data_IF_722033767295
#
_entry.id   IF_722033767295
#
_cell.length_a   1.000
_cell.length_b   1.000
_cell.length_c   1.000
_cell.angle_alpha   90.00
_cell.angle_beta   90.00
_cell.angle_gamma   90.00
#
_symmetry.space_group_name_H-M   'P 1'
#
loop_
_entity.id
_entity.type
_entity.pdbx_description
1 polymer ?
#
# COMPACT_ATOMS: atom_id res chain seq x y z
N UNK A 1 27.57 0.75 6.13
CA UNK A 1 26.46 1.26 5.42
C UNK A 1 25.75 1.99 6.57
N UNK A 2 25.56 3.21 6.59
CA UNK A 2 24.10 3.70 7.72
C UNK A 2 22.66 3.64 7.40
N UNK A 3 22.52 2.78 8.01
CA UNK A 3 20.87 2.28 8.37
C UNK A 3 20.05 3.72 8.29
N UNK A 4 18.89 3.68 7.47
CA UNK A 4 18.26 5.11 7.48
C UNK A 4 16.88 4.67 8.07
N UNK A 5 17.16 4.85 9.44
CA UNK A 5 16.22 4.15 10.51
C UNK A 5 14.64 5.06 10.07
N UNK A 6 14.25 5.84 9.99
CA UNK A 6 12.97 6.57 10.01
C UNK A 6 12.56 6.15 8.73
N UNK A 7 13.09 5.34 7.76
CA UNK A 7 12.17 4.86 6.30
C UNK A 7 12.22 3.73 6.77
N UNK A 8 12.83 2.78 7.82
CA UNK A 8 12.23 1.66 7.98
C UNK A 8 11.41 1.63 8.76
N UNK A 9 11.23 2.73 9.77
CA UNK A 9 10.03 2.69 11.28
C UNK A 9 8.87 3.11 10.11
N UNK A 10 9.08 4.11 8.65
CA UNK A 10 8.66 4.60 8.13
C UNK A 10 7.16 3.20 7.37
N UNK A 11 8.36 2.43 7.20
CA UNK A 11 7.64 1.17 6.38
C UNK A 11 6.41 0.72 7.76
N UNK A 12 7.47 0.16 8.61
CA UNK A 12 6.91 -0.72 10.03
C UNK A 12 5.22 0.00 10.13
N UNK A 13 5.56 0.94 10.23
CA UNK A 13 4.31 1.68 10.66
C UNK A 13 2.73 1.84 9.59
N UNK A 14 3.68 2.06 8.42
CA UNK A 14 2.15 1.73 7.33
C UNK A 14 2.20 0.50 6.69
N UNK A 15 2.94 -0.71 7.10
CA UNK A 15 2.24 -2.01 7.43
C UNK A 15 1.33 -1.88 8.56
N UNK A 16 1.29 -1.51 9.84
CA UNK A 16 0.58 -2.32 10.98
C UNK A 16 -0.57 -0.96 10.81
N UNK A 17 -0.49 0.19 10.34
CA UNK A 17 -1.84 0.79 9.69
C UNK A 17 -2.91 0.16 8.82
N UNK A 18 -1.74 0.22 7.73
CA UNK A 18 -2.47 -1.09 6.80
C UNK A 18 -3.25 -2.76 7.43
N UNK A 19 -2.56 -3.05 8.42
CA UNK A 19 -3.29 -4.06 9.20
C UNK A 19 -4.73 -3.85 9.55
N UNK A 20 -4.61 -2.59 10.84
CA UNK A 20 -5.96 -1.96 11.29
C UNK A 20 -6.86 -1.39 10.18
N UNK A 21 -6.10 -0.89 8.86
CA UNK A 21 -7.20 0.02 7.86
C UNK A 21 -8.03 -1.44 7.46
N UNK A 22 -7.10 -2.72 7.15
CA UNK A 22 -8.01 -3.81 6.87
C UNK A 22 -8.90 -4.55 7.46
N UNK A 23 -8.71 -4.37 8.57
CA UNK A 23 -9.72 -4.80 9.85
C UNK A 23 -10.80 -3.70 10.16
N UNK A 24 -10.88 -2.53 9.96
CA UNK A 24 -11.50 -1.55 9.83
C UNK A 24 -12.70 -1.31 8.40
N UNK A 25 -12.20 -1.92 7.29
CA UNK A 25 -13.23 -2.59 6.49
C UNK A 25 -14.12 -3.50 6.45
N UNK A 26 -14.07 -4.07 7.68
CA UNK A 26 -15.08 -5.20 8.29
C UNK A 26 -16.04 -4.59 8.90
N UNK A 27 -15.82 -3.33 9.55
CA UNK A 27 -16.83 -3.32 10.31
C UNK A 27 -17.45 -1.41 9.69
N UNK A 28 -16.90 -1.12 8.31
CA UNK A 28 -17.33 0.37 7.52
C UNK A 28 -19.00 0.20 7.40
N UNK A 29 -19.87 1.29 7.48
CA UNK A 29 -21.15 1.54 7.14
C UNK A 29 -21.32 1.34 5.37
N UNK A 30 -20.22 1.23 4.75
CA UNK A 30 -19.90 1.09 3.14
C UNK A 30 -19.23 0.20 2.72
N UNK A 31 -18.85 -0.82 2.88
CA UNK A 31 -18.11 -1.74 3.38
C UNK A 31 -18.35 -2.30 1.86
N UNK A 32 -17.47 -2.94 0.85
CA UNK A 32 -17.43 -3.30 -0.10
C UNK A 32 -17.92 -4.45 -0.13
N UNK A 33 -18.68 -5.20 -1.49
CA UNK A 33 -19.35 -6.25 -1.32
C UNK A 33 -18.25 -6.97 -1.54
N UNK A 34 -17.23 -7.10 -2.26
CA UNK A 34 -16.03 -8.02 -2.63
C UNK A 34 -15.28 -8.10 -1.11
N UNK A 35 -15.72 -7.36 -0.04
CA UNK A 35 -14.32 -7.83 1.06
C UNK A 35 -14.82 -9.27 1.70
N UNK A 36 -13.80 -9.53 2.19
CA UNK A 36 -13.87 -11.04 2.72
C UNK A 36 -14.73 -11.48 4.01
N UNK A 37 -14.99 -11.02 4.66
CA UNK A 37 -15.44 -10.68 6.32
C UNK A 37 -15.82 -9.49 6.60
N UNK A 38 -17.04 -9.17 6.49
CA UNK A 38 -17.83 -8.03 6.88
C UNK A 38 -19.26 -8.30 7.79
N UNK A 39 -18.73 -7.76 9.19
CA UNK A 39 -19.66 -7.78 10.37
C UNK A 39 -20.55 -6.86 10.29
N UNK A 40 -21.76 -7.19 9.69
CA UNK A 40 -23.13 -6.35 9.46
C UNK A 40 -24.20 -6.01 10.94
N UNK A 41 -23.65 -6.30 11.57
CA UNK A 41 -24.61 -6.40 12.99
C UNK A 41 -24.78 -4.78 13.67
N UNK A 42 -23.51 -4.01 13.03
CA UNK A 42 -23.66 -2.73 13.64
C UNK A 42 -22.33 -1.90 12.74
N UNK A 43 -22.57 -1.53 11.52
CA UNK A 43 -21.70 -1.03 10.96
C UNK A 43 -21.90 0.79 11.31
N UNK A 44 -20.80 1.28 11.19
CA UNK A 44 -20.17 2.54 11.68
C UNK A 44 -19.45 3.35 10.04
N UNK A 45 -20.21 4.78 10.48
CA UNK A 45 -19.64 5.49 9.75
C UNK A 45 -18.40 5.86 10.01
N UNK A 46 -17.88 5.91 11.17
CA UNK A 46 -16.18 5.86 11.44
C UNK A 46 -15.11 5.59 10.63
N UNK A 47 -15.29 4.26 10.92
CA UNK A 47 -14.54 2.90 10.12
C UNK A 47 -14.25 3.76 8.24
N UNK A 48 -15.73 4.01 7.77
CA UNK A 48 -15.90 4.30 6.46
C UNK A 48 -14.57 5.87 6.39
N UNK A 49 -15.16 6.87 7.55
CA UNK A 49 -14.43 8.21 7.36
C UNK A 49 -12.45 7.15 7.43
N UNK A 50 -12.37 6.54 8.26
CA UNK A 50 -10.80 5.89 8.69
C UNK A 50 -10.58 4.72 7.61
N UNK A 51 -11.43 4.61 7.02
CA UNK A 51 -10.81 3.89 5.06
C UNK A 51 -10.71 4.77 4.39
N UNK A 52 -11.87 5.56 3.98
CA UNK A 52 -11.36 6.45 2.89
C UNK A 52 -10.37 7.59 3.10
N UNK A 53 -9.92 7.80 4.13
CA UNK A 53 -8.88 8.86 4.75
C UNK A 53 -7.35 8.18 4.53
N UNK A 54 -7.12 6.76 5.08
CA UNK A 54 -6.10 5.88 4.91
C UNK A 54 -5.46 5.42 3.48
N UNK A 55 -6.59 5.14 2.88
CA UNK A 55 -6.73 4.42 1.19
C UNK A 55 -5.76 5.32 0.91
N UNK A 56 -5.86 6.53 0.81
CA UNK A 56 -4.61 7.29 -0.08
C UNK A 56 -3.27 7.15 -0.52
N UNK A 57 -2.45 7.15 1.39
CA UNK A 57 -1.88 7.32 1.25
C UNK A 57 -0.25 5.95 1.67
N UNK A 58 -1.20 5.06 2.13
CA UNK A 58 -0.38 3.41 2.61
C UNK A 58 0.52 3.26 1.20
N UNK A 59 -0.04 2.99 -0.34
CA UNK A 59 0.84 2.43 -1.40
C UNK A 59 1.58 3.75 -1.80
N UNK A 60 1.25 4.88 -1.44
CA UNK A 60 2.51 5.93 -2.54
C UNK A 60 3.39 5.86 -1.54
N UNK A 61 3.23 6.03 -0.13
CA UNK A 61 4.16 5.66 0.88
C UNK A 61 5.34 4.52 0.48
N UNK A 62 5.15 3.47 0.34
CA UNK A 62 5.16 2.09 0.29
C UNK A 62 5.79 2.35 -1.35
N UNK A 63 5.41 2.74 -2.44
CA UNK A 63 6.03 2.76 -3.46
C UNK A 63 7.45 3.85 -3.37
N UNK A 64 7.19 5.23 -3.02
CA UNK A 64 8.34 5.82 -2.56
C UNK A 64 9.14 5.11 -2.05
N UNK A 65 9.17 4.40 -0.79
CA UNK A 65 10.40 3.74 -0.40
C UNK A 65 11.04 2.74 -1.48
N UNK A 66 10.16 2.12 -1.89
CA UNK A 66 10.70 0.84 -2.85
C UNK A 66 11.68 1.28 -4.19
N UNK A 67 10.97 2.81 -4.65
CA UNK A 67 12.23 3.60 -5.97
C UNK A 67 13.39 3.65 -4.81
N UNK A 68 12.88 4.51 -3.82
CA UNK A 68 14.33 4.90 -3.44
C UNK A 68 15.45 4.25 -2.84
N UNK A 69 15.38 2.67 -2.54
CA UNK A 69 16.09 1.56 -2.51
C UNK A 69 16.28 0.95 -3.62
N UNK A 70 15.60 0.38 -4.47
CA UNK A 70 15.22 -0.05 -6.04
C UNK A 70 16.35 0.19 -6.63
N UNK A 71 16.89 1.85 -7.05
CA UNK A 71 18.10 2.49 -7.65
C UNK A 71 19.12 2.39 -6.97
N UNK A 72 18.72 2.30 -5.76
CA UNK A 72 19.86 2.10 -4.96
C UNK A 72 20.86 0.92 -4.72
N UNK A 73 19.51 -0.35 -4.70
CA UNK A 73 20.50 -1.58 -5.04
C UNK A 73 20.69 -1.61 -6.57
N UNK A 74 20.64 -1.28 -7.67
CA UNK A 74 20.25 -0.56 -8.81
C UNK A 74 21.67 -0.28 -8.96
N UNK A 75 22.33 0.38 -8.78
CA UNK A 75 23.29 1.05 -8.88
C UNK A 75 24.37 0.71 -8.22
N UNK A 76 24.39 -0.31 -6.92
CA UNK A 76 25.47 -0.44 -6.37
C UNK A 76 26.15 -2.48 -6.64
N UNK A 77 25.28 -3.23 -7.17
CA UNK A 77 24.91 -4.08 -7.48
C UNK A 77 25.13 -4.63 -9.19
N UNK A 78 25.78 -6.38 -9.48
CA UNK A 78 25.58 -6.16 -10.93
C UNK A 78 24.54 -6.56 -11.38
N UNK A 79 23.89 -6.62 -12.83
CA UNK A 79 22.36 -6.73 -13.09
C UNK A 79 22.09 -8.33 -12.41
N UNK A 80 22.70 -9.39 -12.42
CA UNK A 80 22.78 -10.98 -11.93
C UNK A 80 22.38 -10.26 -10.90
N UNK A 81 23.16 -9.77 -9.67
CA UNK A 81 22.58 -9.79 -8.42
C UNK A 81 21.46 -9.32 -8.06
N UNK A 82 21.27 -7.90 -8.39
CA UNK A 82 19.80 -7.04 -8.49
C UNK A 82 18.85 -8.46 -8.86
N UNK A 83 18.72 -9.06 -10.10
CA UNK A 83 17.27 -9.89 -10.35
C UNK A 83 16.89 -11.13 -9.22
N UNK A 84 18.59 -11.78 -8.95
CA UNK A 84 18.34 -12.84 -8.34
C UNK A 84 17.45 -12.24 -7.02
N UNK A 85 18.45 -11.35 -6.08
CA UNK A 85 17.46 -10.62 -4.78
C UNK A 85 15.98 -10.69 -5.87
N UNK A 86 15.70 -9.56 -6.32
CA UNK A 86 14.16 -9.61 -6.99
C UNK A 86 13.33 -11.11 -7.01
N UNK A 87 13.75 -11.61 -7.74
CA UNK A 87 13.23 -12.80 -8.06
C UNK A 87 13.05 -13.75 -6.62
N UNK A 88 13.71 -13.60 -5.47
CA UNK A 88 14.06 -14.60 -4.19
C UNK A 88 12.81 -13.74 -3.16
N UNK A 89 12.75 -12.52 -3.26
CA UNK A 89 12.12 -11.65 -2.12
C UNK A 89 10.82 -11.07 -2.79
N UNK A 90 10.34 -11.43 -4.15
CA UNK A 90 9.32 -10.58 -4.66
C UNK A 90 8.66 -11.25 -5.95
N UNK A 91 8.92 -11.88 -6.37
CA UNK A 91 8.72 -12.81 -7.63
C UNK A 91 7.81 -13.90 -6.97
N UNK A 92 8.93 -14.81 -6.21
CA UNK A 92 8.69 -16.11 -5.79
C UNK A 92 7.32 -16.19 -4.79
N UNK A 93 7.55 -14.88 -3.64
CA UNK A 93 6.40 -15.00 -2.84
C UNK A 93 5.80 -14.45 -3.35
N UNK A 94 5.22 -13.65 -4.18
CA UNK A 94 4.21 -13.01 -5.45
C UNK A 94 3.63 -14.36 -5.32
N UNK A 95 3.95 -14.68 -6.73
CA UNK A 95 3.40 -16.56 -7.34
C UNK A 95 2.96 -17.20 -6.25
N UNK A 96 3.57 -17.65 -5.14
CA UNK A 96 3.47 -18.39 -4.04
C UNK A 96 2.40 -17.64 -3.30
N UNK A 97 1.64 -16.20 -3.15
CA UNK A 97 0.78 -15.75 -2.52
C UNK A 97 -0.02 -15.83 -3.45
N UNK A 98 0.08 -15.66 -4.31
CA UNK A 98 -1.48 -15.57 -5.67
C UNK A 98 -2.13 -16.96 -5.34
N UNK A 99 -1.15 -17.96 -5.65
CA UNK A 99 -1.52 -19.71 -6.02
C UNK A 99 -2.40 -20.07 -4.89
N UNK A 100 -1.73 -19.96 -3.71
CA UNK A 100 -1.58 -20.96 -2.44
C UNK A 100 -2.44 -20.21 -1.68
N UNK A 101 -2.66 -18.87 -1.48
CA UNK A 101 -3.41 -17.94 -0.16
C UNK A 101 -4.30 -17.54 -0.61
N UNK A 102 -4.07 -16.40 -1.86
CA UNK A 102 -5.52 -15.63 -2.41
C UNK A 102 -6.48 -16.38 -2.46
N UNK A 103 -6.57 -17.98 -3.37
CA UNK A 103 -8.00 -18.43 -2.94
C UNK A 103 -8.62 -18.94 -1.36
N UNK A 104 -7.44 -19.07 -0.77
CA UNK A 104 -8.11 -19.30 0.41
C UNK A 104 -8.73 -17.78 1.10
N UNK A 105 -8.19 -16.70 1.15
CA UNK A 105 -8.37 -15.62 1.93
C UNK A 105 -10.40 -15.20 1.01
N UNK A 106 -10.56 -15.61 -0.28
CA UNK A 106 -10.90 -14.92 -1.67
C UNK A 106 -12.48 -16.15 -0.90
N UNK A 107 -11.83 -17.22 -0.52
CA UNK A 107 -12.92 -17.99 -0.66
C UNK A 107 -13.47 -17.89 1.54
N UNK A 108 -13.36 -17.09 2.14
CA UNK A 108 -14.13 -16.15 3.14
C UNK A 108 -15.10 -15.79 2.68
N UNK A 109 -15.21 -15.17 1.59
CA UNK A 109 -16.55 -14.39 0.70
C UNK A 109 -17.26 -15.62 1.64
N UNK A 110 -17.50 -16.61 1.01
CA UNK A 110 -18.38 -18.12 0.45
C UNK A 110 -18.90 -18.46 2.18
N UNK A 111 -17.51 -18.26 2.92
CA UNK A 111 -17.71 -19.15 4.55
C UNK A 111 -18.85 -17.98 5.04
N UNK A 112 -18.16 -16.79 5.27
CA UNK A 112 -19.29 -15.69 5.63
C UNK A 112 -20.40 -15.40 5.54
N UNK A 113 -20.74 -15.61 4.47
CA UNK A 113 -22.19 -15.42 3.74
C UNK A 113 -23.03 -17.00 4.00
N UNK A 114 -22.30 -17.88 4.53
CA UNK A 114 -23.18 -19.23 4.45
C UNK A 114 -23.32 -19.74 2.66
N UNK A 115 -23.10 -19.20 2.04
CA UNK A 115 -22.71 -19.58 0.41
C UNK A 115 -22.54 -21.25 0.33
N UNK A 116 -23.01 -22.49 -0.02
CA UNK A 116 -22.60 -23.88 0.15
C UNK A 116 -21.99 -24.24 -1.12
N UNK A 117 -20.67 -23.64 -0.95
CA UNK A 117 -19.74 -23.66 -2.40
C UNK A 117 -18.64 -24.60 -1.73
N UNK A 118 -18.42 -26.37 -1.89
CA UNK A 118 -17.40 -26.87 -1.90
C UNK A 118 -16.14 -26.66 -2.34
N UNK A 119 -14.84 -25.97 -1.28
CA UNK A 119 -13.94 -25.71 -1.82
C UNK A 119 -12.84 -25.95 -2.90
N UNK A 120 -12.73 -27.41 -3.75
CA UNK A 120 -12.39 -27.55 -4.62
C UNK A 120 -13.19 -27.33 -6.07
N UNK A 121 -14.60 -26.50 -5.53
CA UNK A 121 -15.14 -26.47 -6.80
C UNK A 121 -15.36 -24.87 -6.85
N UNK A 122 -14.87 -24.06 -6.02
CA UNK A 122 -14.54 -23.18 -5.92
C UNK A 122 -13.46 -22.77 -6.31
N UNK A 123 -12.24 -23.33 -6.05
CA UNK A 123 -10.98 -23.39 -5.80
C UNK A 123 -10.70 -23.34 -8.00
N UNK A 124 -11.43 -24.38 -8.49
CA UNK A 124 -11.02 -24.19 -10.05
C UNK A 124 -11.92 -23.73 -11.07
N UNK A 125 -13.30 -23.42 -10.23
CA UNK A 125 -14.48 -22.87 -11.39
C UNK A 125 -14.66 -21.53 -11.24
N UNK A 126 -14.10 -21.11 -9.92
CA UNK A 126 -14.77 -19.59 -9.40
C UNK A 126 -13.55 -18.76 -9.48
N UNK A 127 -12.11 -19.48 -8.89
CA UNK A 127 -11.05 -18.87 -8.44
C UNK A 127 -10.08 -18.94 -10.12
N UNK A 128 -9.60 -20.23 -10.29
CA UNK A 128 -8.31 -20.22 -10.97
C UNK A 128 -9.17 -19.73 -12.66
N UNK A 129 -9.94 -20.64 -13.09
CA UNK A 129 -10.56 -20.31 -14.11
C UNK A 129 -11.95 -19.34 -14.13
N UNK A 130 -12.08 -18.71 -13.16
CA UNK A 130 -13.63 -17.91 -12.48
C UNK A 130 -13.80 -16.62 -12.93
N UNK A 131 -14.54 -15.71 -12.23
CA UNK A 131 -14.64 -14.36 -12.32
C UNK A 131 -13.86 -13.72 -11.17
N UNK A 132 -13.35 -15.04 -9.82
CA UNK A 132 -12.52 -14.04 -8.48
C UNK A 132 -11.17 -14.21 -8.60
N UNK A 133 -10.64 -14.62 -10.00
CA UNK A 133 -8.89 -14.46 -10.14
C UNK A 133 -8.93 -13.72 -9.27
N UNK A 134 -7.90 -13.35 -7.90
CA UNK A 134 -7.44 -12.31 -7.36
C UNK A 134 -5.89 -12.67 -6.60
N UNK A 135 -5.17 -11.73 -6.84
CA UNK A 135 -3.83 -11.58 -6.27
C UNK A 135 -3.90 -10.76 -4.94
N UNK A 136 -5.42 -10.69 -4.11
CA UNK A 136 -5.75 -10.26 -2.72
C UNK A 136 -4.62 -9.22 -2.35
N UNK A 137 -3.67 -9.29 -1.16
CA UNK A 137 -2.58 -8.19 -1.17
C UNK A 137 -1.76 -8.42 -1.93
N UNK A 138 -1.22 -9.09 -2.64
CA UNK A 138 -0.25 -9.84 -3.27
C UNK A 138 -0.20 -8.84 -4.60
N UNK A 139 -1.18 -8.02 -4.91
CA UNK A 139 -0.89 -7.16 -6.31
C UNK A 139 0.22 -6.46 -6.08
N UNK A 140 0.51 -5.87 -4.82
CA UNK A 140 1.62 -4.76 -4.62
C UNK A 140 3.01 -5.60 -5.20
N UNK A 141 3.33 -6.80 -4.52
CA UNK A 141 4.27 -7.53 -5.17
C UNK A 141 4.47 -7.41 -6.66
N UNK A 142 2.86 -7.95 -7.15
CA UNK A 142 3.09 -8.04 -8.62
C UNK A 142 3.63 -6.79 -9.53
N UNK A 143 3.23 -5.26 -9.01
CA UNK A 143 2.92 -4.24 -9.31
C UNK A 143 4.72 -3.41 -9.56
N UNK A 144 5.19 -3.89 -7.95
CA UNK A 144 5.95 -3.27 -7.58
C UNK A 144 7.49 -4.54 -8.45
N UNK A 145 7.17 -5.90 -9.23
CA UNK A 145 8.12 -6.12 -9.82
C UNK A 145 8.36 -5.84 -10.68
N UNK A 146 7.06 -5.45 -11.72
CA UNK A 146 7.08 -4.33 -12.87
C UNK A 146 7.79 -3.11 -13.17
N UNK A 147 7.66 -2.32 -11.92
CA UNK A 147 8.11 -0.90 -11.77
C UNK A 147 9.71 -1.46 -11.40
N UNK A 148 10.35 -2.67 -11.09
CA UNK A 148 11.44 -3.07 -10.80
C UNK A 148 12.31 -3.25 -12.69
N UNK A 149 11.34 -4.03 -12.90
CA UNK A 149 11.16 -3.84 -14.93
C UNK A 149 11.31 -2.81 -15.41
N UNK A 150 10.61 -1.95 -15.06
CA UNK A 150 10.70 -0.71 -15.84
C UNK A 150 11.90 0.18 -15.24
N UNK A 151 12.24 0.27 -14.11
CA UNK A 151 13.41 0.65 -13.54
C UNK A 151 14.74 0.49 -14.22
N UNK A 152 14.80 -1.10 -14.43
CA UNK A 152 16.09 -1.29 -14.90
C UNK A 152 16.05 -1.34 -16.80
N UNK A 153 15.02 -1.35 -17.00
CA UNK A 153 14.80 -0.97 -18.87
C UNK A 153 15.49 0.78 -18.92
N UNK A 154 14.98 1.05 -17.95
CA UNK A 154 15.24 2.66 -17.84
C UNK A 154 16.27 2.96 -17.96
N UNK A 155 17.06 2.23 -16.72
CA UNK A 155 18.52 1.97 -16.02
C UNK A 155 19.56 1.89 -17.51
N UNK A 156 18.76 1.34 -18.44
CA UNK A 156 19.54 0.57 -19.76
C UNK A 156 19.68 1.51 -20.51
N UNK A 157 18.53 2.40 -20.70
CA UNK A 157 18.37 3.35 -21.93
C UNK A 157 19.12 4.23 -21.64
N UNK A 158 19.04 4.58 -20.16
CA UNK A 158 19.41 5.84 -19.71
C UNK A 158 20.67 5.35 -18.18
N UNK A 159 21.45 5.29 -18.67
CA UNK A 159 22.21 5.14 -17.31
C UNK A 159 22.72 5.61 -16.07
N UNK A 160 23.02 7.48 -16.76
CA UNK A 160 22.70 8.26 -15.78
C UNK A 160 21.93 8.33 -14.49
N UNK A 161 20.58 8.04 -14.97
CA UNK A 161 20.27 7.68 -13.56
C UNK A 161 20.18 6.61 -12.38
N UNK A 162 21.02 5.84 -12.39
CA UNK A 162 22.19 5.14 -11.72
C UNK A 162 23.31 6.04 -11.17
N UNK A 163 23.19 7.01 -11.23
CA UNK A 163 24.39 8.53 -11.19
C UNK A 163 23.26 9.09 -9.64
N UNK A 164 24.42 9.41 -9.01
CA UNK A 164 23.88 10.23 -7.72
C UNK A 164 24.51 11.67 -7.95
N UNK A 165 23.28 12.97 -8.10
CA UNK A 165 23.87 13.99 -8.48
C UNK A 165 24.49 14.66 -7.18
N UNK A 166 24.41 16.19 -7.08
CA UNK A 166 24.98 16.88 -6.03
C UNK A 166 23.85 16.62 -5.24
N UNK A 167 24.20 16.86 -3.75
CA UNK A 167 22.94 16.59 -2.77
C UNK A 167 21.95 18.38 -3.38
N UNK A 168 20.65 18.29 -3.15
CA UNK A 168 19.70 19.41 -3.24
C UNK A 168 19.01 19.17 -2.96
N UNK A 169 18.00 20.65 -2.63
CA UNK A 169 16.47 20.46 -2.22
C UNK A 169 15.47 20.46 -3.50
N UNK A 170 14.55 19.68 -3.24
CA UNK A 170 13.53 19.30 -4.60
C UNK A 170 12.94 20.94 -4.65
N UNK A 171 13.04 21.57 -5.87
CA UNK A 171 12.49 22.83 -6.34
C UNK A 171 11.43 22.93 -6.17
N UNK A 172 10.30 23.95 -6.73
CA UNK A 172 8.80 24.20 -6.41
C UNK A 172 8.34 23.35 -7.49
N UNK A 173 9.08 23.37 -8.66
CA UNK A 173 8.69 22.97 -10.29
C UNK A 173 8.84 21.06 -9.56
N UNK A 174 9.32 20.74 -8.85
CA UNK A 174 8.94 19.09 -8.52
C UNK A 174 8.02 18.75 -8.02
N UNK A 175 7.17 19.49 -7.12
CA UNK A 175 5.91 19.26 -6.35
C UNK A 175 4.60 19.53 -7.60
N UNK A 176 5.05 20.61 -8.10
CA UNK A 176 3.86 21.14 -9.12
C UNK A 176 3.92 19.96 -10.16
N UNK A 177 4.86 19.25 -10.60
CA UNK A 177 4.91 17.86 -11.91
C UNK A 177 4.21 16.96 -11.48
N UNK A 178 4.53 17.02 -9.65
CA UNK A 178 3.87 15.41 -9.44
C UNK A 178 2.22 15.75 -9.26
N UNK A 179 1.92 17.08 -8.90
CA UNK A 179 0.75 17.40 -8.43
C UNK A 179 -0.18 17.24 -10.03
N UNK A 180 0.36 18.05 -10.94
CA UNK A 180 -0.17 18.11 -11.87
C UNK A 180 -0.18 16.43 -12.53
N UNK A 181 0.94 15.65 -13.02
CA UNK A 181 0.81 14.54 -13.46
C UNK A 181 -0.33 13.73 -12.41
N UNK A 182 -0.13 13.85 -11.14
CA UNK A 182 -0.98 13.00 -10.76
C UNK A 182 -2.57 12.93 -11.00
N UNK A 183 -2.73 14.71 -11.01
CA UNK A 183 -4.06 14.62 -11.05
C UNK A 183 -4.75 14.63 -12.74
N UNK A 184 -4.04 14.70 -13.55
CA UNK A 184 -4.26 14.71 -15.08
C UNK A 184 -4.16 13.14 -15.38
N UNK A 185 -3.39 12.46 -14.83
CA UNK A 185 -3.39 10.81 -14.81
C UNK A 185 -4.54 10.42 -14.45
N UNK A 186 -4.67 10.87 -12.94
CA UNK A 186 -5.96 10.42 -12.07
C UNK A 186 -7.21 10.39 -13.37
N UNK A 187 -7.57 12.00 -13.72
CA UNK A 187 -8.90 12.12 -13.86
C UNK A 187 -9.02 11.74 -15.57
N UNK A 188 -7.95 11.09 -16.25
CA UNK A 188 -8.08 10.43 -17.31
C UNK A 188 -8.16 8.95 -16.88
N UNK A 189 -7.63 8.07 -16.34
CA UNK A 189 -7.77 7.13 -15.55
C UNK A 189 -9.14 6.58 -14.92
N UNK A 190 -9.78 7.57 -14.77
CA UNK A 190 -11.30 8.26 -14.00
C UNK A 190 -12.76 7.77 -15.31
N UNK A 191 -12.28 8.96 -16.03
CA UNK A 191 -13.19 8.68 -17.51
C UNK A 191 -13.13 7.48 -18.25
N UNK A 192 -11.55 6.61 -17.90
CA UNK A 192 -11.42 4.99 -18.72
C UNK A 192 -12.08 4.31 -18.10
N UNK A 193 -12.70 4.11 -16.99
CA UNK A 193 -13.64 3.37 -15.89
C UNK A 193 -14.72 3.85 -15.71
N UNK A 194 -15.60 4.98 -16.60
CA UNK A 194 -16.78 5.72 -16.26
C UNK A 194 -17.09 5.42 -15.22
N UNK A 195 -16.14 6.65 -14.54
CA UNK A 195 -16.32 7.17 -13.12
C UNK A 195 -16.26 5.96 -11.99
N UNK A 196 -16.15 5.19 -12.03
CA UNK A 196 -16.09 3.85 -11.01
C UNK A 196 -14.77 3.86 -10.23
N UNK A 197 -14.42 4.61 -9.24
CA UNK A 197 -12.72 4.92 -8.96
C UNK A 197 -12.65 3.35 -7.74
N UNK A 198 -13.37 2.94 -7.69
CA UNK A 198 -12.93 1.71 -6.84
C UNK A 198 -13.16 0.61 -7.96
N UNK A 199 -13.24 0.77 -9.11
CA UNK A 199 -12.46 -0.39 -10.29
C UNK A 199 -11.62 -0.88 -10.22
N UNK A 200 -11.60 -2.46 -9.98
CA UNK A 200 -9.97 -2.94 -10.24
C UNK A 200 -9.94 -3.77 -11.77
N UNK A 201 -9.11 -3.43 -12.32
CA UNK A 201 -8.88 -3.93 -13.54
C UNK A 201 -7.61 -5.24 -13.72
N UNK A 202 -7.98 -6.02 -14.26
CA UNK A 202 -7.23 -7.32 -14.46
C UNK A 202 -6.40 -8.07 -15.51
N UNK A 203 -5.69 -7.73 -15.91
CA UNK A 203 -5.03 -8.75 -17.19
C UNK A 203 -4.48 -10.06 -16.71
N UNK A 204 -5.24 -10.76 -16.83
CA UNK A 204 -5.21 -12.24 -16.35
C UNK A 204 -4.21 -13.27 -16.78
N UNK A 205 -3.79 -13.94 -15.97
CA UNK A 205 -3.34 -13.69 -14.53
C UNK A 205 -2.51 -12.81 -14.42
N UNK A 206 -1.29 -11.97 -15.02
CA UNK A 206 -0.77 -11.34 -15.29
C UNK A 206 -0.27 -10.45 -14.03
N UNK A 207 -1.35 -9.45 -14.12
CA UNK A 207 -1.54 -8.56 -13.27
C UNK A 207 -2.54 -7.84 -12.53
N UNK A 208 -3.28 -7.65 -11.68
CA UNK A 208 -4.02 -7.02 -11.20
C UNK A 208 -4.07 -5.82 -10.33
N UNK A 209 -4.36 -4.55 -10.84
CA UNK A 209 -4.53 -3.02 -10.90
C UNK A 209 -5.79 -2.73 -10.95
N UNK A 210 -5.15 -1.27 -9.56
CA UNK A 210 -6.73 -0.04 -9.48
C UNK A 210 -6.37 0.76 -11.20
N UNK A 211 -7.43 1.16 -12.02
CA UNK A 211 -6.66 1.75 -13.23
C UNK A 211 -6.99 3.61 -12.44
N UNK A 212 -7.46 3.68 -11.76
CA UNK A 212 -7.20 5.12 -11.07
C UNK A 212 -6.15 5.47 -10.04
N UNK A 213 -5.41 4.24 -9.67
CA UNK A 213 -4.21 4.55 -9.15
C UNK A 213 -2.69 4.25 -9.47
N UNK A 214 -2.42 3.51 -10.51
CA UNK A 214 -1.69 2.66 -10.95
C UNK A 214 -0.72 3.96 -11.27
N UNK A 215 -1.30 4.97 -12.12
CA UNK A 215 0.26 5.89 -12.10
C UNK A 215 0.58 6.83 -11.16
N UNK A 216 -0.11 6.75 -9.95
CA UNK A 216 0.22 7.73 -9.14
C UNK A 216 1.37 6.54 -8.05
N UNK A 217 1.40 5.52 -8.20
CA UNK A 217 2.44 4.45 -7.70
C UNK A 217 4.05 4.44 -8.72
N UNK A 218 3.61 4.69 -10.58
CA UNK A 218 4.69 5.14 -11.51
C UNK A 218 5.31 6.68 -10.59
N UNK A 219 4.55 7.37 -10.43
CA UNK A 219 5.05 9.00 -9.96
C UNK A 219 5.71 8.86 -8.66
N UNK A 220 5.09 7.99 -7.67
CA UNK A 220 6.54 7.99 -6.28
C UNK A 220 7.00 7.15 -6.28
N UNK A 221 6.91 6.09 -7.15
CA UNK A 221 8.23 4.95 -6.84
C UNK A 221 9.31 6.09 -7.94
N UNK A 222 9.08 7.05 -8.54
CA UNK A 222 10.16 7.68 -9.55
C UNK A 222 10.65 9.15 -9.14
N UNK A 223 9.53 9.21 -7.74
CA UNK A 223 9.96 10.82 -6.93
C UNK A 223 11.17 9.89 -5.91
N UNK A 224 10.72 8.62 -5.55
CA UNK A 224 11.70 7.62 -4.55
C UNK A 224 13.23 7.77 -5.58
N UNK A 225 13.13 7.10 -6.63
CA UNK A 225 14.36 7.27 -6.97
C UNK A 225 15.26 8.61 -7.55
N UNK A 226 14.31 10.11 -7.46
CA UNK A 226 14.84 10.93 -7.43
C UNK A 226 15.26 11.52 -6.30
N UNK A 227 14.51 11.16 -5.31
CA UNK A 227 15.16 11.37 -3.24
C UNK A 227 16.24 11.14 -3.59
N UNK A 228 16.86 9.36 -4.00
CA UNK A 228 18.36 8.81 -3.74
C UNK A 228 19.08 9.33 -5.04
N UNK A 229 18.62 9.78 -6.06
CA UNK A 229 19.75 10.62 -6.67
C UNK A 229 20.12 11.87 -6.21
N UNK A 230 19.33 12.82 -5.89
CA UNK A 230 19.88 14.01 -4.76
C UNK A 230 19.93 13.75 -3.19
N UNK A 231 20.14 12.58 -3.10
CA UNK A 231 20.95 11.99 -1.72
C UNK A 231 19.89 13.25 -0.84
N UNK A 232 18.66 13.25 -0.51
CA UNK A 232 17.92 13.77 0.18
C UNK A 232 18.07 13.31 1.59
N UNK A 233 18.26 12.01 1.86
CA UNK A 233 18.28 11.42 3.51
C UNK A 233 20.25 10.99 3.76
N UNK A 234 21.15 11.80 3.34
CA UNK A 234 21.98 12.17 3.27
C UNK A 234 22.33 13.10 4.49
N UNK A 235 23.26 12.88 5.47
CA UNK A 235 24.20 14.30 6.50
C UNK A 235 23.92 15.39 5.92
N UNK A 236 24.27 15.55 3.91
CA UNK A 236 24.39 17.16 3.78
C UNK A 236 23.28 17.27 2.76
N UNK A 237 22.38 16.00 2.89
CA UNK A 237 20.82 16.28 2.05
C UNK A 237 19.91 16.85 2.39
N UNK A 238 19.02 17.14 1.95
CA UNK A 238 16.95 17.81 1.99
C UNK A 238 16.74 17.03 3.17
N UNK A 239 16.65 18.00 4.20
CA UNK A 239 15.48 17.56 5.33
C UNK A 239 13.64 18.31 4.88
N UNK A 240 12.92 17.56 4.83
CA UNK A 240 11.29 17.52 4.79
C UNK A 240 11.49 18.63 6.22
N UNK A 241 10.34 19.30 5.82
CA UNK A 241 10.19 20.74 6.85
C UNK A 241 8.88 20.03 7.42
N UNK A 242 8.79 19.37 8.60
CA UNK A 242 7.47 18.69 9.35
C UNK A 242 6.08 19.98 9.62
N UNK A 243 7.09 21.37 9.68
CA UNK A 243 6.01 22.78 9.84
C UNK A 243 5.64 23.22 8.82
N UNK A 244 5.64 22.65 7.46
CA UNK A 244 4.85 23.40 6.40
C UNK A 244 4.08 21.81 5.90
N UNK A 245 4.45 20.57 5.91
CA UNK A 245 4.01 19.14 5.69
C UNK A 245 2.91 18.70 6.35
N UNK A 246 2.97 18.68 7.78
CA UNK A 246 2.25 18.07 8.55
C UNK A 246 1.11 18.90 8.36
N UNK A 247 0.74 20.29 8.25
CA UNK A 247 -0.51 21.20 8.16
C UNK A 247 -1.02 20.66 6.71
N UNK A 248 -0.14 20.79 5.95
CA UNK A 248 -0.96 19.93 4.53
C UNK A 248 -1.37 18.80 4.51
N UNK A 249 -0.60 17.90 5.04
CA UNK A 249 -1.49 16.30 4.83
C UNK A 249 -2.39 16.58 5.72
N UNK A 250 -2.47 17.37 7.00
CA UNK A 250 -4.17 17.56 8.09
C UNK A 250 -5.13 17.87 7.11
N UNK A 251 -5.02 19.30 6.61
CA UNK A 251 -5.84 19.94 5.50
C UNK A 251 -6.43 19.70 4.68
N UNK A 252 -5.38 19.11 3.87
CA UNK A 252 -5.80 18.04 2.58
C UNK A 252 -6.39 16.39 2.50
N UNK A 253 -6.55 16.12 3.90
CA UNK A 253 -6.66 15.01 4.37
C UNK A 253 -8.28 15.47 5.08
N UNK A 254 -8.61 16.29 5.61
CA UNK A 254 -9.80 17.12 5.74
C UNK A 254 -10.77 17.52 4.80
N UNK A 255 -9.83 17.76 3.98
CA UNK A 255 -11.02 18.44 2.78
C UNK A 255 -11.11 17.30 1.53
N UNK A 256 -9.88 16.28 1.58
CA UNK A 256 -10.34 15.03 0.12
C UNK A 256 -11.28 14.02 1.07
N UNK A 257 -11.34 14.28 2.50
CA UNK A 257 -12.27 12.99 3.22
C UNK A 257 -14.13 13.27 3.34
N UNK A 258 -13.63 14.73 3.46
CA UNK A 258 -15.41 15.29 3.50
C UNK A 258 -15.83 15.45 2.16
N UNK A 259 -15.16 15.96 0.87
CA UNK A 259 -15.87 16.07 -0.01
C UNK A 259 -15.31 14.23 -0.93
N UNK A 260 -15.13 13.69 -0.49
CA UNK A 260 -15.32 12.09 -1.29
C UNK A 260 -16.25 11.68 -0.28
N UNK A 261 -16.95 11.61 0.97
CA UNK A 261 -18.07 11.58 1.56
C UNK A 261 -19.52 12.33 0.87
N UNK A 262 -19.23 13.43 0.93
CA UNK A 262 -20.51 14.21 0.70
C UNK A 262 -20.32 15.37 -0.93
N UNK A 263 -19.88 14.96 -1.50
CA UNK A 263 -19.46 15.71 -2.49
C UNK A 263 -20.35 15.52 -3.77
N UNK A 264 -20.86 13.79 -3.60
CA UNK A 264 -21.79 13.91 -4.24
C UNK A 264 -23.05 14.50 -4.11
N UNK A 265 -23.22 14.84 -3.27
CA UNK A 265 -24.49 15.49 -2.83
C UNK A 265 -24.89 16.46 -3.59
N UNK A 266 -24.10 17.14 -3.92
CA UNK A 266 -24.12 18.65 -4.23
C UNK A 266 -23.43 18.98 -6.12
N UNK A 267 -22.55 17.74 -6.47
CA UNK A 267 -21.81 18.05 -7.80
C UNK A 267 -22.27 17.11 -8.45
N UNK A 268 -22.18 17.45 -10.09
CA UNK A 268 -22.71 16.74 -11.36
C UNK A 268 -21.72 15.45 -11.15
N UNK A 269 -22.20 14.55 -11.54
CA UNK A 269 -20.80 13.40 -11.49
C UNK A 269 -19.35 13.61 -12.16
N UNK A 270 -19.17 14.68 -13.31
CA UNK A 270 -18.71 15.09 -13.41
C UNK A 270 -17.36 15.41 -12.87
N UNK A 271 -18.06 16.76 -12.13
CA UNK A 271 -17.78 17.78 -11.44
C UNK A 271 -17.09 17.28 -9.86
N UNK A 272 -17.80 16.36 -9.25
CA UNK A 272 -17.75 15.51 -8.38
C UNK A 272 -15.96 14.52 -8.79
N UNK A 273 -15.70 13.69 -9.54
CA UNK A 273 -14.32 13.45 -10.28
C UNK A 273 -13.69 14.47 -10.48
N UNK A 274 -13.75 15.38 -11.18
CA UNK A 274 -12.64 16.18 -10.97
C UNK A 274 -12.39 17.09 -9.89
N UNK A 275 -13.13 16.95 -9.12
CA UNK A 275 -12.42 17.72 -7.75
C UNK A 275 -12.13 16.78 -6.75
N UNK A 276 -12.48 15.47 -6.59
CA UNK A 276 -11.92 14.85 -5.84
C UNK A 276 -11.20 14.00 -6.64
N UNK A 277 -10.35 14.13 -7.74
CA UNK A 277 -9.20 13.79 -8.31
C UNK A 277 -8.13 14.68 -8.28
N UNK A 278 -8.50 16.04 -8.08
CA UNK A 278 -7.48 17.57 -7.38
C UNK A 278 -6.84 17.12 -5.83
N UNK A 279 -8.10 16.82 -5.24
CA UNK A 279 -8.00 16.64 -3.85
C UNK A 279 -7.36 15.47 -3.25
N UNK A 280 -7.76 14.32 -4.14
CA UNK A 280 -6.79 13.05 -4.23
C UNK A 280 -5.20 13.18 -4.35
N UNK A 281 -5.01 14.21 -5.57
CA UNK A 281 -3.69 14.08 -5.80
C UNK A 281 -2.96 14.89 -4.63
N UNK A 282 -3.43 16.44 -4.59
CA UNK A 282 -2.90 16.90 -3.29
C UNK A 282 -2.45 16.46 -2.02
N UNK A 283 -3.57 15.37 -1.46
CA UNK A 283 -3.77 14.58 -0.19
C UNK A 283 -2.60 13.86 -0.43
N UNK A 284 -2.73 12.88 -1.41
CA UNK A 284 -1.42 11.98 -1.61
C UNK A 284 0.27 12.40 -1.56
N UNK A 285 0.17 13.60 -2.47
CA UNK A 285 1.50 14.29 -2.53
C UNK A 285 1.80 14.69 -0.81
N UNK A 286 0.85 15.36 -0.14
CA UNK A 286 1.46 15.83 1.26
C UNK A 286 1.03 14.83 2.26
N UNK A 287 0.54 14.17 2.16
CA UNK A 287 0.69 12.80 3.37
C UNK A 287 1.54 12.08 2.79
N UNK A 288 2.39 11.94 1.67
CA UNK A 288 3.39 11.06 1.67
C UNK A 288 4.79 12.26 2.40
N UNK A 289 4.80 13.00 1.77
CA UNK A 289 5.79 14.24 2.39
C UNK A 289 5.77 14.28 3.90
N UNK A 290 4.71 14.60 4.18
CA UNK A 290 4.25 15.24 5.53
C UNK A 290 5.22 13.74 6.07
N UNK A 291 4.34 12.51 6.77
CA UNK A 291 4.92 11.44 6.73
C UNK A 291 6.01 10.82 6.62
N UNK A 292 6.80 11.21 5.65
CA UNK A 292 8.50 11.33 5.55
C UNK A 292 8.81 12.66 6.62
N UNK A 293 8.83 13.66 6.63
CA UNK A 293 8.82 14.68 7.55
C UNK A 293 8.81 14.34 8.59
N UNK A 294 7.05 14.02 9.12
CA UNK A 294 7.06 13.42 10.73
C UNK A 294 8.01 12.32 10.95
N UNK A 295 8.51 11.33 10.56
CA UNK A 295 9.42 10.35 10.62
C UNK A 295 11.22 10.39 10.45
N UNK A 296 11.08 11.26 9.97
CA UNK A 296 12.71 12.05 9.59
C UNK A 296 12.89 12.40 10.95
N UNK A 297 11.89 13.87 11.03
CA UNK A 297 12.20 14.34 12.53
C UNK A 297 11.81 14.02 14.23
N UNK A 298 11.61 12.75 14.11
CA UNK A 298 10.86 12.70 15.64
C UNK A 298 11.26 11.21 15.60
N UNK A 299 11.60 9.87 14.77
CA UNK A 299 11.54 8.84 14.33
C UNK A 299 12.97 8.07 13.49
N UNK A 300 13.65 9.25 13.41
CA UNK A 300 15.66 8.49 12.93
C UNK A 300 15.90 7.86 13.94
N UNK A 301 15.42 7.18 14.69
CA UNK A 301 16.40 6.35 15.53
C UNK A 301 15.31 4.70 15.50
N UNK A 302 16.85 3.91 16.47
CA UNK A 302 15.88 2.42 16.42
C UNK A 302 15.76 2.04 18.07
N UNK A 303 15.58 1.31 18.34
CA UNK A 303 15.49 0.52 19.87
C UNK A 303 14.99 -0.96 19.50
N UNK A 304 14.87 -1.95 20.91
CA UNK A 304 14.90 -3.52 20.42
C UNK A 304 13.32 -3.59 19.85
N UNK A 305 12.44 -2.77 20.14
CA UNK A 305 11.25 -2.66 19.48
C UNK A 305 11.09 -2.60 17.72
N UNK A 306 11.41 -1.41 18.11
CA UNK A 306 11.49 -0.68 16.36
C UNK A 306 12.33 -1.24 15.54
N UNK A 307 12.87 -1.89 16.00
CA UNK A 307 13.72 -2.69 15.08
C UNK A 307 13.12 -3.98 14.90
N UNK A 308 12.53 -4.68 15.74
CA UNK A 308 12.26 -5.96 15.71
C UNK A 308 10.50 -5.44 14.61
N UNK A 309 9.92 -4.92 14.92
CA UNK A 309 8.68 -4.27 14.25
C UNK A 309 9.42 -4.41 12.79
N UNK A 310 10.09 -3.51 12.38
CA UNK A 310 10.91 -3.23 11.25
C UNK A 310 11.44 -4.29 10.33
N UNK A 311 11.96 -4.74 11.32
CA UNK A 311 12.67 -6.43 10.29
C UNK A 311 11.03 -7.78 10.42
N UNK A 312 10.31 -7.34 10.93
CA UNK A 312 9.21 -8.33 10.94
C UNK A 312 8.31 -7.55 9.95
N UNK A 313 8.11 -6.44 9.52
CA UNK A 313 7.26 -5.71 8.06
C UNK A 313 6.94 -6.47 7.40
N UNK A 314 7.95 -6.69 6.15
CA UNK A 314 7.34 -7.06 5.34
C UNK A 314 6.86 -8.85 5.13
N UNK A 315 7.24 -9.81 6.44
CA UNK A 315 6.38 -11.10 6.43
C UNK A 315 5.13 -10.60 6.88
N UNK A 316 5.27 -9.72 8.13
CA UNK A 316 3.45 -9.20 8.42
C UNK A 316 2.82 -8.79 7.34
N UNK A 317 3.35 -8.09 6.51
CA UNK A 317 2.87 -8.04 5.34
C UNK A 317 2.46 -9.05 4.30
N UNK A 318 3.18 -9.96 3.91
CA UNK A 318 2.72 -11.10 3.36
C UNK A 318 1.67 -12.14 3.90
N UNK A 319 1.81 -12.51 5.42
CA UNK A 319 1.01 -13.13 6.23
C UNK A 319 -0.74 -12.32 6.90
N UNK A 320 -0.64 -11.27 6.48
CA UNK A 320 -1.84 -10.22 6.93
C UNK A 320 -3.09 -10.82 6.61
N UNK A 321 -3.41 -10.42 5.73
CA UNK A 321 -5.05 -10.44 5.36
C UNK A 321 -5.80 -11.74 5.56
N UNK A 322 -4.95 -12.79 5.19
CA UNK A 322 -5.88 -14.30 5.83
C UNK A 322 -5.98 -14.75 7.07
N UNK A 323 -4.87 -14.20 7.59
CA UNK A 323 -5.18 -13.82 9.56
C UNK A 323 -5.88 -13.58 9.85
N UNK A 324 -6.22 -11.86 9.47
CA UNK A 324 -6.25 -10.91 10.02
C UNK A 324 -8.03 -10.81 9.79
N UNK A 325 -8.72 -11.76 8.32
CA UNK A 325 -9.95 -12.04 8.25
C UNK A 325 -10.32 -13.40 8.91
N UNK A 326 -9.83 -14.24 9.30
CA UNK A 326 -9.97 -15.54 9.64
C UNK A 326 -10.33 -14.47 11.38
N UNK A 327 -9.52 -14.16 11.90
CA UNK A 327 -9.51 -12.82 13.71
C UNK A 327 -11.45 -12.51 12.97
N UNK A 328 -11.12 -11.52 12.16
CA UNK A 328 -12.57 -11.05 12.04
C UNK A 328 -13.99 -11.96 12.14
N UNK A 329 -13.69 -12.97 11.15
CA UNK A 329 -14.96 -13.70 11.06
C UNK A 329 -15.05 -14.72 12.47
N UNK A 330 -13.91 -14.96 13.18
CA UNK A 330 -14.42 -15.51 14.83
C UNK A 330 -15.03 -14.34 15.70
N UNK A 331 -14.75 -13.25 15.24
CA UNK A 331 -15.42 -12.49 16.13
C UNK A 331 -16.82 -12.17 15.48
N UNK A 332 -17.30 -12.32 14.31
CA UNK A 332 -18.53 -11.98 13.97
C UNK A 332 -20.12 -12.42 14.93
N UNK A 333 -19.32 -13.90 15.75
CA UNK A 333 -21.11 -14.42 15.84
C UNK A 333 -20.79 -13.46 17.78
N UNK A 334 -19.78 -13.14 18.11
CA UNK A 334 -19.54 -12.64 19.38
C UNK A 334 -20.24 -11.30 19.44
N UNK A 335 -21.25 -11.46 20.83
CA UNK A 335 -21.99 -10.40 21.21
C UNK A 335 -21.51 -9.45 21.81
N UNK A 336 -20.54 -8.42 21.22
CA UNK A 336 -19.71 -7.24 21.99
C UNK A 336 -20.16 -6.03 20.98
N UNK A 337 -19.94 -4.85 21.72
CA UNK A 337 -20.03 -3.52 20.75
C UNK A 337 -18.78 -3.16 19.79
N UNK A 338 -19.15 -3.03 18.90
CA UNK A 338 -18.45 -2.76 17.40
C UNK A 338 -17.13 -2.34 17.69
N UNK A 339 -16.73 -1.03 18.77
CA UNK A 339 -15.41 -0.47 18.57
C UNK A 339 -14.83 -1.33 19.85
N UNK A 340 -15.10 -2.51 20.28
CA UNK A 340 -14.84 -2.93 21.19
C UNK A 340 -14.05 -4.42 20.60
N UNK A 341 -14.87 -4.68 19.35
CA UNK A 341 -14.49 -6.18 18.77
C UNK A 341 -13.58 -5.65 17.57
N UNK A 342 -13.89 -4.13 17.49
CA UNK A 342 -12.60 -3.87 16.15
C UNK A 342 -10.90 -3.82 16.97
N UNK A 343 -11.11 -3.29 18.58
CA UNK A 343 -9.90 -3.02 18.97
C UNK A 343 -9.38 -4.41 19.24
N UNK A 344 -9.98 -5.51 19.61
CA UNK A 344 -9.79 -6.82 20.08
C UNK A 344 -9.19 -7.58 18.35
N UNK A 345 -10.10 -7.58 17.62
CA UNK A 345 -9.60 -7.48 16.36
C UNK A 345 -7.90 -7.17 16.28
N UNK A 346 -8.04 -5.85 16.06
CA UNK A 346 -6.58 -4.92 15.70
C UNK A 346 -5.57 -5.94 16.40
N UNK A 347 -5.89 -5.82 18.06
CA UNK A 347 -4.82 -6.48 18.86
C UNK A 347 -4.30 -7.91 18.41
N UNK A 348 -4.77 -8.91 18.13
CA UNK A 348 -4.77 -10.28 18.03
C UNK A 348 -4.52 -10.28 16.35
N UNK A 349 -4.98 -9.49 15.67
CA UNK A 349 -4.31 -8.99 14.13
C UNK A 349 -3.03 -8.67 14.32
N UNK A 350 -2.65 -7.98 14.97
CA UNK A 350 -1.07 -7.40 14.69
C UNK A 350 -0.20 -8.15 15.48
N UNK A 351 -0.68 -9.45 16.72
CA UNK A 351 0.41 -10.43 17.43
C UNK A 351 -0.21 -11.58 15.95
N UNK A 352 -1.13 -11.83 15.85
CA UNK A 352 -0.60 -13.57 14.84
C UNK A 352 -0.19 -12.77 13.60
N UNK A 353 0.04 -12.13 13.16
CA UNK A 353 0.25 -11.62 11.78
C UNK A 353 1.65 -11.65 12.30
N UNK A 354 2.27 -11.01 13.25
CA UNK A 354 3.74 -10.61 14.22
C UNK A 354 4.14 -11.83 14.28
N UNK A 355 3.62 -12.78 14.75
CA UNK A 355 4.27 -14.19 15.37
C UNK A 355 4.34 -14.92 14.14
N UNK A 356 2.97 -15.02 13.22
CA UNK A 356 3.21 -15.66 11.95
C UNK A 356 4.64 -15.31 11.03
N UNK A 357 4.76 -13.79 11.51
CA UNK A 357 5.68 -13.13 10.35
C UNK A 357 6.83 -13.41 10.86
N UNK A 358 7.09 -13.57 12.25
CA UNK A 358 8.70 -14.59 12.76
C UNK A 358 8.52 -15.51 12.08
N UNK A 359 7.88 -16.23 12.19
CA UNK A 359 7.93 -17.95 11.94
C UNK A 359 8.43 -17.80 10.17
N UNK A 360 7.87 -17.07 9.73
CA UNK A 360 8.20 -16.78 7.64
C UNK A 360 9.65 -16.45 7.54
N UNK A 361 10.13 -15.57 8.64
CA UNK A 361 11.71 -15.47 8.44
C UNK A 361 12.31 -16.37 8.23
N UNK A 362 12.51 -17.76 9.01
CA UNK A 362 13.01 -18.99 8.69
C UNK A 362 13.12 -19.74 7.28
N UNK A 363 12.20 -19.08 6.19
CA UNK A 363 11.89 -19.15 5.07
C UNK A 363 13.49 -18.45 4.35
N UNK A 364 14.01 -18.76 3.16
CA UNK A 364 14.98 -18.62 2.35
C UNK A 364 14.92 -16.88 1.69
N UNK A 365 13.32 -17.14 1.30
CA UNK A 365 13.04 -15.43 0.39
C UNK A 365 12.63 -14.51 1.89
N UNK A 366 12.27 -14.90 2.67
CA UNK A 366 11.98 -13.69 3.59
C UNK A 366 13.16 -13.65 5.07
N UNK A 367 13.83 -14.82 5.23
CA UNK A 367 14.92 -14.00 5.84
C UNK A 367 15.54 -12.98 5.82
N UNK A 368 16.09 -12.32 6.79
CA UNK A 368 16.88 -11.35 6.78
C UNK A 368 18.42 -11.24 6.75
N UNK A 369 18.79 -10.98 5.46
CA UNK A 369 20.28 -10.58 5.78
C UNK A 369 20.91 -10.20 6.75
N UNK A 370 21.90 -10.71 7.67
CA UNK A 370 22.76 -10.54 8.99
C UNK A 370 23.65 -9.86 7.74
#
# INVERSE_FOLDING_TARGET
>A
MKRIFFLDNLKAFIICLMIVFHIAMSYMQYAPEWWYAVDKSDPQMSFTVFVVWADIFIMPVMFFISGYFGIMSLSRQPAKKFWTSKLMRIFIPWVLGVIILAPAVTYLIFLTRHVPLPFMEFLNKVFFFGPLFSHTQYWFLGTLFYLYILLFVVAKIKPVIKEKLTPAAPGKAFFLIIAILSYTLTVGAYYLVGGNNDNWSKVWPILLYQPTRISLYVIYFFAGVYAWRKQWFTEKGFRLDPTVWIPAFIFTGVFYTGYALFGQLTASPVTFMVIKSALHSLFAMASVFGLLALFQSKLDYTNGFLKAVSDNSYTMYYAHMGLVMLVVWALMGVALPVYVKYIFACILGLVVTYVVGRILMFLPFFAIKK
#
